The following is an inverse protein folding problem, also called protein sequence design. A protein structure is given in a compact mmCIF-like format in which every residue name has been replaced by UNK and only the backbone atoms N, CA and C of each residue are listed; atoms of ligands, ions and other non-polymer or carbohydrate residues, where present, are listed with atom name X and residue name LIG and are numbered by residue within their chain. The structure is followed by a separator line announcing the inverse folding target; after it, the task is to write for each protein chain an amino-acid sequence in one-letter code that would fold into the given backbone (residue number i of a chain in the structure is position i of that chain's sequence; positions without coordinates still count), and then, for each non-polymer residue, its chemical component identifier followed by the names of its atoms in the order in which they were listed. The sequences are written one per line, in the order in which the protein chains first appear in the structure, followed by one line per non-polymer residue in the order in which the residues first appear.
data_IF_865133632170
#
_entry.id   IF_865133632170
#
_cell.length_a   1.000
_cell.length_b   1.000
_cell.length_c   1.000
_cell.angle_alpha   90.00
_cell.angle_beta   90.00
_cell.angle_gamma   90.00
#
_symmetry.space_group_name_H-M   'P 1'
#
loop_
_entity.id
_entity.type
_entity.pdbx_description
1 polymer ?
#
# COMPACT_ATOMS: atom_id res chain seq x y z
N UNK A 1 -16.99 -18.93 3.89
CA UNK A 1 -15.65 -18.79 4.28
C UNK A 1 -15.43 -16.91 3.91
N UNK A 2 -14.51 -16.24 4.71
CA UNK A 2 -14.01 -15.04 4.77
C UNK A 2 -12.86 -14.66 4.80
N UNK A 3 -11.94 -14.28 4.08
CA UNK A 3 -10.89 -13.85 3.85
C UNK A 3 -10.19 -12.43 3.35
N UNK A 4 -10.27 -11.87 4.20
CA UNK A 4 -10.46 -10.48 3.79
C UNK A 4 -9.26 -9.11 4.73
N UNK A 5 -8.37 -8.72 3.57
CA UNK A 5 -7.17 -7.89 4.64
C UNK A 5 -7.45 -6.58 4.23
N UNK A 6 -7.57 -5.58 5.14
CA UNK A 6 -7.48 -3.99 4.88
C UNK A 6 -6.36 -3.45 5.73
N UNK A 7 -5.21 -2.74 4.29
CA UNK A 7 -3.93 -2.28 5.14
C UNK A 7 -3.70 -1.12 4.75
N UNK A 8 -3.35 0.16 5.43
CA UNK A 8 -2.45 1.30 5.06
C UNK A 8 -1.21 1.39 5.40
N UNK A 9 -0.59 1.72 4.58
CA UNK A 9 1.11 1.55 4.72
C UNK A 9 1.89 2.63 3.36
N UNK A 10 3.09 2.52 3.96
CA UNK A 10 3.94 3.22 2.74
C UNK A 10 4.57 2.04 2.22
N UNK A 11 4.95 2.39 0.90
CA UNK A 11 5.80 1.40 0.26
C UNK A 11 7.39 1.63 0.62
N UNK A 12 8.22 0.55 1.12
CA UNK A 12 9.32 0.26 0.92
C UNK A 12 10.45 0.62 0.10
N UNK A 13 9.89 0.23 -0.99
CA UNK A 13 10.93 0.23 -2.36
C UNK A 13 9.78 0.43 -3.67
N UNK A 14 10.34 0.68 -4.78
CA UNK A 14 9.34 0.81 -5.88
C UNK A 14 8.70 -0.82 -6.11
N UNK A 15 7.43 -0.44 -6.53
CA UNK A 15 6.99 -1.87 -6.86
C UNK A 15 7.98 -2.40 -8.20
N UNK A 16 7.70 -3.82 -8.14
CA UNK A 16 8.96 -4.68 -9.29
C UNK A 16 7.25 -5.44 -10.45
N UNK A 17 7.27 -5.06 -11.41
CA UNK A 17 6.98 -5.42 -12.29
C UNK A 17 6.72 -6.09 -12.86
N UNK A 18 6.31 -7.82 -13.44
CA UNK A 18 6.72 -8.50 -14.25
C UNK A 18 5.64 -8.93 -15.05
N UNK A 19 5.80 -9.81 -16.07
CA UNK A 19 5.24 -10.50 -16.27
C UNK A 19 4.58 -12.24 -16.21
N UNK A 20 3.29 -12.62 -15.95
CA UNK A 20 3.49 -14.21 -16.16
C UNK A 20 3.88 -14.72 -17.38
N UNK A 21 4.05 -15.99 -17.12
CA UNK A 21 3.82 -17.10 -18.48
C UNK A 21 3.19 -16.63 -19.47
N UNK A 22 1.55 -16.35 -19.30
CA UNK A 22 0.70 -16.00 -19.98
C UNK A 22 0.37 -14.35 -20.09
N UNK A 23 1.72 -13.67 -20.13
CA UNK A 23 1.67 -12.29 -20.44
C UNK A 23 0.96 -11.31 -19.37
N UNK A 24 0.35 -11.85 -18.22
CA UNK A 24 -0.60 -11.35 -17.03
C UNK A 24 0.45 -10.11 -16.61
N UNK A 25 0.26 -9.06 -16.26
CA UNK A 25 1.36 -8.16 -15.18
C UNK A 25 0.81 -8.92 -13.73
N UNK A 26 1.78 -8.50 -13.13
CA UNK A 26 1.73 -8.49 -11.72
C UNK A 26 2.71 -8.27 -11.33
N UNK A 27 2.51 -7.10 -9.93
CA UNK A 27 3.55 -6.02 -9.35
C UNK A 27 3.19 -6.31 -7.86
N UNK A 28 4.66 -6.74 -7.46
CA UNK A 28 4.74 -6.36 -5.74
C UNK A 28 5.85 -5.36 -5.38
N UNK A 29 5.11 -5.25 -4.30
CA UNK A 29 5.84 -4.22 -3.41
C UNK A 29 5.32 -4.51 -1.70
N UNK A 30 6.42 -4.16 -1.46
CA UNK A 30 6.52 -4.29 0.53
C UNK A 30 5.86 -2.74 1.39
N UNK A 31 5.08 -2.89 1.92
CA UNK A 31 4.45 -2.15 2.63
C UNK A 31 4.73 -1.85 4.13
N UNK A 32 5.27 -1.01 4.43
CA UNK A 32 5.46 -0.57 6.35
C UNK A 32 4.55 -0.54 6.72
N UNK A 33 4.12 -0.91 7.34
CA UNK A 33 2.92 -1.00 8.44
C UNK A 33 3.23 -0.43 10.21
N UNK A 34 3.16 0.68 10.48
CA UNK A 34 3.22 0.92 12.02
C UNK A 34 2.19 0.25 12.84
N UNK A 35 2.63 -0.25 14.07
CA UNK A 35 1.89 -0.75 14.75
C UNK A 35 1.03 0.39 15.53
N UNK A 36 -0.05 -0.25 16.18
CA UNK A 36 -0.98 1.29 16.87
C UNK A 36 -0.57 1.71 18.16
N UNK A 37 0.28 0.39 19.13
CA UNK A 37 0.81 1.14 20.06
C UNK A 37 2.15 0.89 19.87
N UNK A 38 2.85 1.61 21.30
CA UNK A 38 4.50 1.56 21.66
C UNK A 38 4.74 0.40 22.23
N UNK A 39 5.76 -0.06 21.92
CA UNK A 39 6.82 -1.46 22.55
C UNK A 39 7.38 -0.57 23.76
N UNK A 40 7.97 -1.87 24.47
CA UNK A 40 8.49 -1.50 25.73
C UNK A 40 10.00 -0.20 25.61
N UNK A 41 10.00 0.29 24.26
CA UNK A 41 11.07 1.16 24.60
C UNK A 41 10.65 2.55 24.18
N UNK A 42 8.97 2.54 23.85
CA UNK A 42 8.68 3.99 23.60
C UNK A 42 8.80 4.04 21.99
N UNK A 43 8.76 3.29 20.99
CA UNK A 43 8.91 3.32 20.10
C UNK A 43 7.44 2.22 19.11
N UNK A 44 7.54 2.21 17.98
CA UNK A 44 6.33 1.41 17.81
C UNK A 44 7.30 0.39 16.33
N UNK A 45 6.48 -0.95 16.85
CA UNK A 45 7.54 -1.71 15.57
C UNK A 45 6.08 -1.44 14.44
N UNK A 46 7.40 -1.80 13.09
CA UNK A 46 6.63 -1.96 12.32
C UNK A 46 6.58 -3.45 11.46
N UNK A 47 5.47 -3.10 10.87
CA UNK A 47 5.45 -4.90 9.65
C UNK A 47 5.62 -4.41 8.78
N UNK A 48 6.44 -5.77 8.01
CA UNK A 48 6.60 -5.23 6.69
C UNK A 48 5.78 -6.88 5.70
N UNK A 49 5.07 -5.89 4.95
CA UNK A 49 3.97 -6.73 4.48
C UNK A 49 3.82 -7.47 2.74
N UNK A 50 4.44 -7.96 2.44
CA UNK A 50 4.27 -8.23 0.99
C UNK A 50 2.95 -8.23 0.04
N UNK A 51 2.84 -7.18 -0.59
CA UNK A 51 1.42 -7.19 -1.22
C UNK A 51 1.95 -7.66 -3.21
N UNK A 52 0.65 -8.37 -3.19
CA UNK A 52 0.63 -8.54 -4.62
C UNK A 52 -0.56 -8.16 -5.87
N UNK A 53 0.04 -7.32 -6.69
CA UNK A 53 -1.29 -7.03 -7.80
C UNK A 53 -1.45 -7.77 -8.99
N UNK A 54 -2.41 -7.97 -9.80
CA UNK A 54 -2.41 -8.85 -10.75
C UNK A 54 -3.12 -7.88 -11.68
N UNK A 55 -2.83 -7.69 -12.81
CA UNK A 55 -3.16 -7.39 -14.59
C UNK A 55 -3.64 -5.24 -14.24
N UNK A 56 -4.61 -5.31 -14.07
CA UNK A 56 -4.57 -3.65 -14.19
C UNK A 56 -4.34 -2.80 -13.09
N UNK A 57 -4.45 -3.15 -11.93
CA UNK A 57 -4.36 -3.14 -10.73
C UNK A 57 -2.87 -3.12 -10.43
N UNK A 58 -1.87 -3.92 -11.09
CA UNK A 58 -0.55 -4.04 -11.35
C UNK A 58 0.04 -3.25 -12.29
N UNK A 59 -0.70 -2.75 -13.48
CA UNK A 59 -0.05 -1.18 -14.04
C UNK A 59 -0.08 -0.32 -13.36
N UNK A 60 -1.40 -0.28 -12.63
CA UNK A 60 -1.40 0.93 -12.28
C UNK A 60 -0.77 1.69 -11.07
N UNK A 61 0.12 0.73 -10.26
CA UNK A 61 0.77 0.24 -9.16
C UNK A 61 2.24 0.66 -9.81
N UNK A 62 2.30 0.10 -10.64
CA UNK A 62 4.09 0.33 -11.28
C UNK A 62 4.00 1.76 -12.02
N UNK A 63 2.82 2.66 -12.85
CA UNK A 63 2.91 3.52 -13.23
C UNK A 63 3.04 4.30 -12.55
N UNK A 64 2.02 4.63 -11.19
CA UNK A 64 2.06 5.79 -9.78
C UNK A 64 2.51 5.75 -8.82
N UNK A 65 3.50 4.00 -8.50
CA UNK A 65 3.51 4.41 -7.25
C UNK A 65 4.93 4.22 -7.12
N UNK A 66 5.78 4.58 -5.86
CA UNK A 66 7.02 4.74 -5.72
C UNK A 66 7.18 4.37 -4.21
N UNK A 67 8.91 4.13 -3.50
CA UNK A 67 9.03 4.11 -2.49
C UNK A 67 8.87 5.42 -1.81
N UNK A 68 8.23 5.27 -0.39
CA UNK A 68 7.44 6.20 0.19
C UNK A 68 6.41 6.44 0.83
N UNK A 69 5.69 6.10 -0.58
CA UNK A 69 4.08 6.45 -1.22
C UNK A 69 3.39 5.61 0.18
N UNK A 70 2.19 6.56 0.35
CA UNK A 70 0.99 5.75 1.21
C UNK A 70 0.00 5.60 0.30
N UNK A 71 -0.53 4.18 1.07
CA UNK A 71 -1.45 3.53 -0.03
C UNK A 71 -2.38 2.67 1.17
N UNK A 72 -3.77 2.21 0.32
CA UNK A 72 -4.86 1.53 0.98
C UNK A 72 -4.88 0.53 0.41
N UNK A 73 -4.73 -0.60 1.42
CA UNK A 73 -4.68 -1.80 -0.13
C UNK A 73 -6.21 -2.78 0.81
N UNK A 74 -6.58 -3.43 0.07
CA UNK A 74 -7.85 -4.40 0.09
C UNK A 74 -7.96 -5.54 -0.51
N UNK A 75 -7.70 -6.43 -0.12
CA UNK A 75 -7.46 -7.77 -0.44
C UNK A 75 -7.70 -9.22 0.42
N UNK A 76 -7.16 -9.93 -0.13
CA UNK A 76 -6.91 -11.13 0.70
C UNK A 76 -5.32 -12.10 1.19
N UNK A 77 -5.76 -12.14 2.27
CA UNK A 77 -4.41 -13.03 2.71
C UNK A 77 -4.21 -14.27 1.95
N UNK A 78 -2.97 -14.51 1.08
CA UNK A 78 -2.66 -15.92 0.76
C UNK A 78 -1.02 -16.08 1.62
N UNK A 79 -0.91 -17.76 1.62
CA UNK A 79 -0.06 -17.92 2.13
C UNK A 79 0.72 -19.36 0.96
N UNK A 80 1.86 -18.46 0.73
CA UNK A 80 2.09 -19.17 -0.52
C UNK A 80 3.77 -20.52 0.18
N UNK A 81 3.61 -21.52 -0.24
CA UNK A 81 4.67 -22.60 0.19
C UNK A 81 5.61 -22.64 -0.82
N UNK A 82 6.68 -22.92 -0.21
CA UNK A 82 7.87 -23.10 -0.99
C UNK A 82 8.90 -23.82 -0.58
N UNK A 83 9.01 -25.31 -0.87
CA UNK A 83 9.76 -26.05 -0.88
C UNK A 83 11.11 -26.27 -1.69
N UNK A 84 12.57 -26.41 -0.91
CA UNK A 84 13.33 -26.60 -1.22
C UNK A 84 14.56 -27.48 -0.16
N UNK A 85 14.61 -28.67 -1.11
CA UNK A 85 15.51 -29.54 -0.06
C UNK A 85 14.43 -29.87 1.35
N UNK A 86 14.94 -30.58 1.86
CA UNK A 86 14.50 -30.65 3.31
C UNK A 86 13.36 -29.33 4.02
N UNK A 87 13.44 -28.28 3.53
CA UNK A 87 12.74 -27.22 4.15
C UNK A 87 11.64 -26.86 3.37
N UNK A 88 10.65 -26.34 3.96
CA UNK A 88 9.94 -25.82 3.43
C UNK A 88 9.14 -24.59 4.28
N UNK A 89 9.64 -23.41 3.11
CA UNK A 89 9.20 -21.92 3.63
C UNK A 89 7.59 -21.33 3.60
N UNK A 90 7.67 -20.80 4.27
CA UNK A 90 5.76 -20.32 4.32
C UNK A 90 6.56 -18.71 4.03
N UNK A 91 5.60 -18.11 3.13
CA UNK A 91 5.63 -16.92 2.76
C UNK A 91 4.06 -16.54 2.55
N UNK A 92 3.89 -15.56 3.53
CA UNK A 92 2.62 -14.85 3.47
C UNK A 92 2.38 -13.52 2.90
N UNK A 93 1.40 -13.50 1.93
CA UNK A 93 1.26 -12.41 1.17
C UNK A 93 -0.31 -11.81 0.82
N UNK A 94 -0.42 -10.21 0.40
CA UNK A 94 -1.58 -10.25 0.47
C UNK A 94 -1.49 -9.76 -0.87
N UNK A 95 -2.91 -10.68 -1.22
CA UNK A 95 -3.41 -10.26 -2.70
C UNK A 95 -3.86 -9.38 -2.86
N UNK A 96 -4.10 -8.25 -3.44
CA UNK A 96 -4.36 -6.89 -3.51
C UNK A 96 -5.87 -6.78 -4.89
N UNK A 97 -6.91 -6.84 -4.40
CA UNK A 97 -8.38 -6.38 -4.95
C UNK A 97 -8.31 -5.31 -5.55
N UNK A 98 -7.45 -4.20 -4.00
CA UNK A 98 -7.93 -2.57 -4.73
C UNK A 98 -7.08 -1.87 -3.91
N UNK A 99 -6.41 -1.33 -4.82
CA UNK A 99 -5.22 -0.30 -4.14
C UNK A 99 -5.75 0.82 -4.20
N UNK A 100 -5.93 1.84 -3.29
CA UNK A 100 -5.85 3.22 -3.41
C UNK A 100 -4.81 4.18 -3.13
N UNK A 101 -4.56 5.01 -3.97
CA UNK A 101 -3.48 6.10 -3.93
C UNK A 101 -3.77 7.32 -2.75
N UNK A 102 -3.37 7.38 -1.52
CA UNK A 102 -3.72 8.25 -0.26
C UNK A 102 -3.01 9.34 -0.28
N UNK A 103 -1.66 9.35 -1.03
CA UNK A 103 -0.84 10.84 -1.01
C UNK A 103 -0.50 10.89 -2.55
N UNK A 104 0.06 11.78 -2.78
CA UNK A 104 0.33 12.68 -4.22
C UNK A 104 1.76 12.90 -4.29
N UNK A 105 2.84 12.59 -5.11
CA UNK A 105 3.93 13.27 -5.39
C UNK A 105 3.96 14.66 -5.16
N UNK A 106 4.66 15.01 -4.04
CA UNK A 106 4.98 16.35 -4.24
C UNK A 106 5.67 16.91 -5.00
N UNK A 107 5.53 17.03 -6.45
CA UNK A 107 6.62 17.73 -7.21
C UNK A 107 6.47 19.16 -6.93
N UNK A 108 6.87 20.14 -7.75
CA UNK A 108 7.11 21.30 -7.80
C UNK A 108 5.89 22.11 -7.80
N UNK A 109 5.66 21.65 -7.03
CA UNK A 109 3.85 22.34 -7.04
C UNK A 109 3.81 23.47 -6.41
N UNK A 110 4.19 24.18 -6.18
CA UNK A 110 4.37 25.51 -5.55
C UNK A 110 2.95 25.78 -5.86
N UNK A 111 2.77 25.94 -7.41
CA UNK A 111 1.48 26.48 -7.85
C UNK A 111 0.57 25.43 -7.17
N UNK A 112 0.57 24.74 -7.41
CA UNK A 112 -0.96 23.68 -6.35
C UNK A 112 -0.49 24.28 -5.23
N UNK A 113 -0.08 24.30 -4.54
CA UNK A 113 -0.08 24.80 -3.36
C UNK A 113 -0.90 25.89 -2.78
N UNK A 114 -0.36 26.61 -3.82
CA UNK A 114 -1.33 28.31 -3.59
C UNK A 114 -2.70 28.07 -3.77
N UNK A 115 -3.39 26.82 -4.64
CA UNK A 115 -4.42 26.76 -5.33
C UNK A 115 -5.26 26.54 -3.98
N UNK A 116 -4.44 24.94 -3.36
CA UNK A 116 -4.96 24.60 -2.05
C UNK A 116 -5.13 25.41 -1.37
N UNK A 117 -4.57 26.41 -1.00
CA UNK A 117 -5.10 27.48 0.18
C UNK A 117 -5.78 28.48 -0.08
N UNK A 118 -6.27 28.12 -1.62
CA UNK A 118 -7.45 28.91 -1.54
C UNK A 118 -8.60 28.33 -1.47
N UNK A 119 -8.56 27.14 -1.28
CA UNK A 119 -9.41 26.54 -1.49
C UNK A 119 -10.20 26.41 -0.25
N UNK A 120 -10.87 27.45 0.36
CA UNK A 120 -10.79 27.09 1.63
C UNK A 120 -12.17 26.22 1.73
N UNK A 121 -12.36 26.08 1.60
CA UNK A 121 -13.34 25.70 1.91
C UNK A 121 -13.82 25.04 2.80
N UNK A 122 -13.95 25.16 3.29
CA UNK A 122 -14.37 25.30 3.98
C UNK A 122 -14.34 24.34 4.79
N UNK A 123 -14.15 24.52 4.66
CA UNK A 123 -14.45 23.68 5.18
C UNK A 123 -15.04 23.00 5.50
N UNK A 124 -15.01 23.11 5.86
CA UNK A 124 -16.10 22.55 6.54
C UNK A 124 -15.91 21.21 6.25
N UNK A 125 -15.93 21.20 6.02
CA UNK A 125 -15.71 20.21 5.96
C UNK A 125 -15.23 19.28 6.27
N UNK A 126 -15.13 19.82 6.51
CA UNK A 126 -14.87 18.73 7.10
C UNK A 126 -14.56 17.84 7.79
N UNK A 127 -14.85 17.91 7.67
CA UNK A 127 -14.80 17.57 8.51
C UNK A 127 -14.70 16.85 8.79
N UNK A 128 -14.74 16.58 8.28
CA UNK A 128 -15.17 15.60 8.38
C UNK A 128 -14.53 14.08 8.61
N UNK A 129 -13.85 14.89 8.26
CA UNK A 129 -13.48 13.83 8.48
C UNK A 129 -12.87 13.38 8.41
N UNK A 130 -12.53 13.44 8.40
CA UNK A 130 -12.22 12.73 9.01
C UNK A 130 -11.97 12.42 9.01
N UNK A 131 -12.26 12.25 9.03
CA UNK A 131 -12.04 11.78 9.49
C UNK A 131 -11.67 10.82 9.55
N UNK A 132 -11.55 10.81 9.06
CA UNK A 132 -11.13 10.26 9.26
C UNK A 132 -10.84 8.91 9.18
N UNK A 133 -10.19 8.83 9.58
CA UNK A 133 -10.09 8.22 9.02
C UNK A 133 -9.84 7.11 9.36
N UNK A 134 -8.79 7.38 9.60
CA UNK A 134 -8.94 6.71 9.14
C UNK A 134 -8.91 6.18 10.50
#
# INVERSE_FOLDING_TARGET
MLNQVVLIGRLTRDPTLNYSGQGRPVANFPLAIERNFKNKNGERDVDFIDVVAWNKQAELVAKHLGKGRLVGVTGRLQIRKNTKGDRTYINPEVVANEVRFLDWPKSNSQNSDSQYSQSPAPADGDEDYIDVPF
#
